data_IF_522570932176
#
_entry.id   IF_522570932176
#
_cell.length_a   1.000
_cell.length_b   1.000
_cell.length_c   1.000
_cell.angle_alpha   90.00
_cell.angle_beta   90.00
_cell.angle_gamma   90.00
#
_symmetry.space_group_name_H-M   'P 1'
#
loop_
_entity.id
_entity.type
_entity.pdbx_description
1 polymer ?
#
# COMPACT_ATOMS: atom_id res chain seq x y z
N UNK A 1 0.39 14.66 -10.01
CA UNK A 1 1.57 15.76 -9.63
C UNK A 1 2.50 15.51 -8.51
N UNK A 2 1.67 14.91 -7.57
CA UNK A 2 2.74 14.59 -6.33
C UNK A 2 3.40 13.43 -6.59
N UNK A 3 2.75 12.11 -6.84
CA UNK A 3 4.05 11.24 -7.20
C UNK A 3 4.82 11.28 -8.52
N UNK A 4 4.96 11.83 -9.41
CA UNK A 4 5.70 12.89 -10.69
C UNK A 4 6.57 13.10 -10.13
N UNK A 5 6.38 14.17 -9.04
CA UNK A 5 7.13 14.82 -8.33
C UNK A 5 8.46 13.83 -7.45
N UNK A 6 8.00 13.32 -6.92
CA UNK A 6 8.51 11.79 -5.64
C UNK A 6 9.09 11.22 -6.33
N UNK A 7 8.70 10.74 -7.88
CA UNK A 7 9.57 9.85 -8.83
C UNK A 7 10.80 10.58 -9.33
N UNK A 8 10.30 11.61 -9.94
CA UNK A 8 11.22 12.60 -11.00
C UNK A 8 12.06 13.47 -10.02
N UNK A 9 11.53 14.09 -9.04
CA UNK A 9 12.66 14.91 -8.31
C UNK A 9 13.14 14.72 -6.75
N UNK A 10 12.13 14.04 -6.15
CA UNK A 10 12.54 13.76 -4.78
C UNK A 10 13.34 12.62 -4.53
N UNK A 11 12.68 11.52 -5.18
CA UNK A 11 13.75 9.82 -5.26
C UNK A 11 15.07 10.38 -6.20
N UNK A 12 15.18 10.89 -6.39
CA UNK A 12 16.52 11.18 -7.44
C UNK A 12 17.49 12.13 -6.13
N UNK A 13 17.24 12.85 -5.94
CA UNK A 13 17.88 14.22 -5.21
C UNK A 13 18.14 12.95 -3.61
N UNK A 14 16.98 12.54 -2.90
CA UNK A 14 17.61 11.41 -2.14
C UNK A 14 18.32 10.30 -2.44
N UNK A 15 18.59 9.99 -3.44
CA UNK A 15 19.26 8.75 -4.25
C UNK A 15 20.69 9.19 -4.38
N UNK A 16 21.03 10.97 -4.64
CA UNK A 16 22.59 11.72 -4.97
C UNK A 16 22.64 11.51 -3.36
N UNK A 17 21.90 12.16 -2.63
CA UNK A 17 22.59 12.86 -1.47
C UNK A 17 22.64 11.84 -0.11
N UNK A 18 22.35 10.62 -0.20
CA UNK A 18 22.36 9.46 1.29
C UNK A 18 22.55 8.36 0.48
N UNK A 19 23.31 7.85 0.79
CA UNK A 19 23.78 6.04 1.07
C UNK A 19 22.46 5.13 0.47
N UNK A 20 21.78 5.37 -0.36
CA UNK A 20 20.57 4.31 -0.74
C UNK A 20 20.76 3.25 -1.76
N UNK A 21 19.93 2.10 -1.19
CA UNK A 21 19.93 1.28 -2.71
C UNK A 21 19.37 1.71 -3.37
N UNK A 22 19.55 1.82 -4.65
CA UNK A 22 18.41 3.24 -5.84
C UNK A 22 17.94 2.24 -6.48
N UNK A 23 18.02 0.88 -6.76
CA UNK A 23 17.37 0.07 -7.35
C UNK A 23 15.76 -0.25 -6.94
N UNK A 24 14.91 -0.86 -7.71
CA UNK A 24 13.52 -1.05 -7.80
C UNK A 24 13.47 -2.03 -6.44
N UNK A 25 13.89 -3.16 -6.53
CA UNK A 25 14.09 -4.12 -5.54
C UNK A 25 14.12 -3.62 -4.46
N UNK A 26 14.74 -2.54 -3.86
CA UNK A 26 15.13 -1.68 -2.60
C UNK A 26 13.74 -0.15 -2.28
N UNK A 27 13.18 0.05 -3.37
CA UNK A 27 12.51 1.20 -3.16
C UNK A 27 10.87 0.91 -2.92
N UNK A 28 10.94 1.28 -1.89
CA UNK A 28 9.44 0.99 -1.07
C UNK A 28 8.81 2.53 -0.43
N UNK A 29 7.33 2.40 -0.85
CA UNK A 29 6.47 3.59 -0.61
C UNK A 29 5.44 3.25 0.54
N UNK A 30 5.11 3.83 1.72
CA UNK A 30 4.53 3.58 2.36
C UNK A 30 3.46 4.53 2.80
N UNK A 31 1.87 4.25 3.08
CA UNK A 31 1.16 5.66 3.79
C UNK A 31 0.01 4.99 4.57
N UNK A 32 -0.78 6.06 5.51
CA UNK A 32 -1.98 5.76 6.16
C UNK A 32 -3.02 6.44 5.64
N UNK A 33 -4.00 5.78 5.77
CA UNK A 33 -5.68 6.43 5.15
C UNK A 33 -5.37 7.12 3.63
N UNK A 34 -5.03 8.12 3.25
CA UNK A 34 -5.22 8.67 2.21
C UNK A 34 -3.43 8.30 1.78
N UNK A 35 -2.91 8.70 2.52
CA UNK A 35 -1.31 8.17 1.78
C UNK A 35 -1.07 6.38 2.11
N UNK A 36 -2.15 5.83 2.41
CA UNK A 36 -2.09 4.18 2.18
C UNK A 36 -2.35 4.15 0.99
N UNK A 37 -3.78 4.82 0.00
CA UNK A 37 -3.77 4.98 -1.19
C UNK A 37 -3.51 5.46 -2.19
N UNK A 38 -2.76 6.43 -1.78
CA UNK A 38 -1.54 7.06 -2.48
C UNK A 38 -0.35 5.75 -2.82
N UNK A 39 0.21 5.22 -1.55
CA UNK A 39 1.23 4.07 -2.18
C UNK A 39 0.77 3.57 -2.70
N UNK A 40 -0.63 2.66 -2.43
CA UNK A 40 -1.13 1.47 -3.72
C UNK A 40 -1.49 2.27 -5.05
N UNK A 41 -1.94 3.49 -5.42
CA UNK A 41 -1.67 4.16 -6.75
C UNK A 41 -0.29 4.21 -7.13
N UNK A 42 0.75 4.22 -6.21
CA UNK A 42 1.96 4.71 -6.69
C UNK A 42 2.77 3.23 -7.32
N UNK A 43 2.24 2.09 -6.38
CA UNK A 43 2.88 1.13 -7.40
C UNK A 43 2.49 0.39 -8.12
N UNK A 44 0.49 0.84 -8.46
CA UNK A 44 0.31 0.45 -9.71
C UNK A 44 0.61 1.29 -10.64
N UNK A 45 0.99 2.62 -10.83
CA UNK A 45 1.65 3.29 -11.84
C UNK A 45 3.22 3.79 -12.00
N UNK A 46 3.81 3.46 -10.68
CA UNK A 46 5.32 3.43 -10.75
C UNK A 46 6.08 2.02 -10.47
N UNK A 47 5.39 1.10 -10.71
CA UNK A 47 6.14 -0.17 -10.94
C UNK A 47 7.54 -0.58 -11.18
N UNK A 48 7.84 0.47 -11.87
CA UNK A 48 9.63 0.07 -12.50
C UNK A 48 10.15 0.86 -11.40
N UNK A 49 9.88 1.89 -10.90
CA UNK A 49 10.41 2.55 -9.87
C UNK A 49 10.32 1.83 -8.76
N UNK A 50 9.39 1.35 -8.06
CA UNK A 50 8.44 1.26 -6.54
C UNK A 50 8.40 -0.75 -6.73
N UNK A 51 9.05 -1.12 -5.88
CA UNK A 51 8.77 -2.66 -5.69
C UNK A 51 7.85 -2.99 -4.16
N UNK A 52 7.67 -1.94 -3.33
CA UNK A 52 7.12 -2.65 -2.24
C UNK A 52 6.20 -1.27 -1.99
N UNK A 53 5.11 -1.56 -1.16
CA UNK A 53 3.92 -0.31 -0.64
C UNK A 53 3.70 -1.00 0.13
N UNK A 54 3.46 -0.22 1.41
CA UNK A 54 3.12 -0.20 2.64
C UNK A 54 1.85 0.55 2.75
N UNK A 55 0.14 -0.27 2.84
CA UNK A 55 -0.74 0.40 2.52
C UNK A 55 -1.69 0.55 3.79
N UNK A 56 -1.75 1.28 5.17
CA UNK A 56 -2.50 1.10 5.83
C UNK A 56 -4.10 1.71 6.19
N UNK A 57 -4.38 0.98 6.54
CA UNK A 57 -6.14 1.69 6.76
C UNK A 57 -6.35 2.33 5.39
N UNK A 58 -6.23 2.18 3.67
CA UNK A 58 -6.35 2.76 2.64
C UNK A 58 -7.73 3.45 2.72
N UNK A 59 -7.85 4.46 2.30
CA UNK A 59 -9.09 5.32 1.91
C UNK A 59 -9.70 4.58 0.72
N UNK A 60 -10.42 3.41 0.69
CA UNK A 60 -10.45 2.62 -0.96
C UNK A 60 -12.33 2.98 -1.33
N UNK A 61 -12.90 3.49 -0.26
CA UNK A 61 -14.24 3.34 -0.21
C UNK A 61 -14.76 4.58 -1.82
N UNK A 62 -14.13 5.62 -1.57
CA UNK A 62 -14.76 6.59 -3.19
C UNK A 62 -14.14 6.09 -4.34
N UNK A 63 -12.79 5.44 -4.31
CA UNK A 63 -12.05 5.28 -5.46
C UNK A 63 -12.54 3.83 -6.26
N UNK A 64 -13.05 2.83 -6.01
CA UNK A 64 -13.42 1.49 -5.99
C UNK A 64 -13.31 1.06 -7.71
N UNK A 65 -14.15 1.93 -8.15
CA UNK A 65 -14.84 1.95 -9.40
C UNK A 65 -13.15 2.10 -10.29
N UNK A 66 -12.43 3.14 -9.60
CA UNK A 66 -11.23 3.26 -10.56
C UNK A 66 -10.01 2.48 -10.44
N UNK A 67 -10.35 2.09 -8.96
CA UNK A 67 -9.04 0.71 -8.92
C UNK A 67 -9.42 -0.15 -8.94
N UNK A 68 -10.31 -0.56 -9.79
CA UNK A 68 -10.45 -1.98 -10.52
C UNK A 68 -10.40 -1.54 -11.76
N UNK A 69 -10.33 -0.90 -12.52
CA UNK A 69 -9.55 0.08 -14.02
C UNK A 69 -8.33 -0.16 -14.12
N UNK A 70 -7.95 0.62 -13.11
CA UNK A 70 -6.22 0.81 -12.99
C UNK A 70 -5.36 -0.97 -12.67
N UNK A 71 -5.93 -1.68 -11.85
CA UNK A 71 -5.41 -2.91 -11.69
C UNK A 71 -5.65 -3.74 -12.61
N UNK A 72 -6.47 -3.68 -13.28
CA UNK A 72 -6.77 -4.52 -14.87
C UNK A 72 -6.05 -4.15 -15.56
N UNK A 73 -5.11 -2.97 -15.80
CA UNK A 73 -4.06 -3.00 -17.17
C UNK A 73 -2.59 -3.40 -16.30
N UNK A 74 -2.29 -3.20 -15.00
CA UNK A 74 -1.19 -3.23 -14.51
C UNK A 74 -0.50 -4.88 -14.23
N UNK A 75 0.60 -4.81 -14.39
CA UNK A 75 1.46 -6.10 -13.35
C UNK A 75 2.29 -5.91 -12.70
N UNK A 76 1.65 -6.53 -11.63
CA UNK A 76 2.97 -6.33 -10.13
C UNK A 76 3.92 -7.21 -9.94
N UNK A 77 4.41 -8.27 -10.94
CA UNK A 77 5.52 -9.63 -10.55
C UNK A 77 6.63 -8.76 -9.92
N UNK A 78 7.06 -9.68 -9.06
CA UNK A 78 8.12 -9.08 -7.85
C UNK A 78 7.61 -7.98 -7.01
N UNK A 79 6.71 -7.63 -6.69
CA UNK A 79 6.13 -6.60 -5.82
C UNK A 79 5.31 -6.70 -4.59
N UNK A 80 6.08 -6.81 -3.64
CA UNK A 80 5.09 -7.00 -2.10
C UNK A 80 4.50 -6.00 -1.34
N UNK A 81 3.35 -6.06 -1.42
CA UNK A 81 2.11 -5.40 -0.89
C UNK A 81 1.78 -5.62 0.23
N UNK A 82 1.64 -4.87 1.68
CA UNK A 82 1.14 -4.92 3.00
C UNK A 82 -0.40 -4.13 2.72
N UNK A 83 -1.18 -4.74 2.98
CA UNK A 83 -2.44 -3.81 2.89
C UNK A 83 -3.25 -4.20 4.68
N UNK A 84 -3.60 -3.15 4.97
CA UNK A 84 -4.08 -3.24 6.39
C UNK A 84 -5.59 -2.28 6.36
N UNK A 85 -6.04 -2.98 7.32
CA UNK A 85 -7.25 -2.88 8.58
C UNK A 85 -7.67 -2.51 9.45
N UNK A 86 -8.43 -1.92 10.27
CA UNK A 86 -8.60 -1.84 11.79
C UNK A 86 -9.92 -2.66 12.05
N UNK A 87 -10.17 -3.28 13.05
CA UNK A 87 -11.49 -3.90 12.89
C UNK A 87 -12.60 -2.71 13.80
N UNK A 88 -11.59 -1.49 14.83
CA UNK A 88 -12.33 0.18 15.42
C UNK A 88 -12.25 1.03 14.49
N UNK A 89 -11.88 0.68 13.48
CA UNK A 89 -11.79 1.66 12.32
C UNK A 89 -13.09 2.65 11.92
N UNK A 90 -14.10 1.81 11.91
CA UNK A 90 -15.44 1.71 11.10
C UNK A 90 -16.66 1.78 12.26
N UNK A 91 -17.76 2.77 11.78
CA UNK A 91 -18.77 3.23 12.75
C UNK A 91 -19.68 2.20 12.87
N UNK A 92 -19.91 0.98 12.49
CA UNK A 92 -20.77 -0.21 12.82
C UNK A 92 -19.71 -1.98 11.90
N UNK A 93 -20.57 -2.35 12.62
CA UNK A 93 -20.55 -3.73 12.03
C UNK A 93 -20.08 -4.25 10.35
N UNK A 94 -21.47 -3.38 10.27
CA UNK A 94 -21.61 -3.85 8.93
C UNK A 94 -20.73 -2.82 7.79
N UNK A 95 -20.39 -1.62 8.32
CA UNK A 95 -19.15 -0.69 7.93
C UNK A 95 -18.11 -1.97 7.51
N UNK A 96 -17.51 -2.56 8.69
CA UNK A 96 -16.38 -2.99 9.31
C UNK A 96 -16.62 -4.18 7.94
N UNK A 97 -17.86 -5.08 7.82
CA UNK A 97 -18.33 -5.84 6.90
C UNK A 97 -17.65 -5.61 5.12
N UNK A 98 -18.21 -4.28 5.23
CA UNK A 98 -18.13 -3.62 3.98
C UNK A 98 -16.45 -3.49 3.99
N UNK A 99 -16.20 -2.78 4.78
CA UNK A 99 -14.41 -2.15 4.43
C UNK A 99 -13.52 -3.77 4.33
N UNK A 100 -13.99 -4.81 5.06
CA UNK A 100 -13.38 -5.93 4.78
C UNK A 100 -13.63 -6.31 3.34
N UNK A 101 -14.46 -6.46 2.82
CA UNK A 101 -14.79 -7.27 1.77
C UNK A 101 -13.82 -6.02 0.57
N UNK A 102 -14.10 -5.12 0.66
CA UNK A 102 -13.31 -4.35 -0.40
C UNK A 102 -11.54 -4.26 -0.09
N UNK A 103 -10.95 -4.27 0.82
CA UNK A 103 -9.96 -4.95 1.43
C UNK A 103 -9.79 -6.45 0.78
N UNK A 104 -10.44 -7.07 0.68
CA UNK A 104 -10.05 -8.69 0.30
C UNK A 104 -10.22 -8.51 -0.67
N UNK A 105 -10.94 -7.76 -1.74
CA UNK A 105 -11.58 -7.97 -2.93
C UNK A 105 -9.75 -6.99 -3.62
N UNK A 106 -9.58 -6.11 -3.00
CA UNK A 106 -8.55 -5.36 -3.78
C UNK A 106 -7.27 -6.50 -3.56
N UNK A 107 -6.81 -7.50 -2.21
CA UNK A 107 -5.85 -8.40 -2.16
C UNK A 107 -5.98 -9.33 -3.18
N UNK A 108 -7.09 -9.98 -3.83
CA UNK A 108 -7.08 -10.98 -4.50
C UNK A 108 -6.75 -10.17 -5.96
N UNK A 109 -7.11 -9.00 -6.46
CA UNK A 109 -6.98 -8.56 -7.26
C UNK A 109 -5.12 -8.53 -7.91
N UNK A 110 -4.43 -7.57 -6.55
CA UNK A 110 -3.13 -7.63 -6.29
C UNK A 110 -2.36 -9.16 -6.83
N UNK A 111 -2.92 -9.92 -6.04
CA UNK A 111 -2.27 -11.58 -6.26
C UNK A 111 -2.90 -12.09 -7.66
N UNK A 112 -3.83 -11.94 -8.22
CA UNK A 112 -3.66 -12.20 -9.61
C UNK A 112 -2.97 -11.30 -10.48
N UNK A 113 -2.38 -10.15 -10.37
CA UNK A 113 -1.43 -9.53 -11.27
C UNK A 113 0.03 -9.59 -11.22
N UNK A 114 0.25 -10.55 -9.79
CA UNK A 114 1.36 -11.18 -9.71
C UNK A 114 2.68 -10.89 -8.66
N UNK A 115 1.69 -9.77 -7.32
CA UNK A 115 2.38 -9.46 -5.92
C UNK A 115 1.95 -10.44 -5.51
N UNK A 116 2.88 -10.30 -4.42
CA UNK A 116 3.21 -10.59 -3.12
C UNK A 116 2.31 -10.06 -1.90
N UNK A 117 1.22 -10.28 -1.30
CA UNK A 117 0.35 -9.78 -0.52
C UNK A 117 -0.04 -10.55 0.50
N UNK A 118 0.40 -8.92 1.61
CA UNK A 118 -0.05 -9.58 3.25
C UNK A 118 -1.38 -8.59 3.52
N UNK A 119 -2.45 -9.37 3.34
CA UNK A 119 -3.88 -8.21 3.98
C UNK A 119 -3.30 -9.09 5.66
N UNK A 120 -3.70 -8.10 6.45
CA UNK A 120 -3.73 -7.24 7.57
C UNK A 120 -5.04 -7.32 8.43
N UNK A 121 -5.88 -7.43 8.84
CA UNK A 121 -7.12 -7.06 9.66
C UNK A 121 -6.18 -6.90 11.03
N UNK A 122 -6.20 -5.69 11.64
CA UNK A 122 -5.48 -5.30 13.21
C UNK A 122 -6.68 -5.86 14.24
N UNK A 123 -6.97 -6.54 14.60
CA UNK A 123 -8.07 -6.34 16.00
C UNK A 123 -8.04 -5.17 16.83
N UNK A 124 -9.14 -4.73 16.91
CA UNK A 124 -9.01 -3.36 17.70
C UNK A 124 -8.29 -2.26 17.39
N UNK A 125 -7.53 -2.11 15.99
CA UNK A 125 -7.16 -1.00 15.56
C UNK A 125 -8.19 -0.10 15.28
N UNK A 126 -7.56 1.31 15.35
CA UNK A 126 -8.40 2.07 15.24
C UNK A 126 -7.74 3.00 13.87
N UNK A 127 -8.31 4.08 13.04
CA UNK A 127 -8.00 4.65 12.44
C UNK A 127 -6.90 5.74 12.72
N UNK A 128 -5.94 5.87 13.55
CA UNK A 128 -5.48 6.73 13.80
C UNK A 128 -3.43 6.50 13.80
N UNK A 129 -2.32 6.74 14.14
CA UNK A 129 -1.02 6.80 14.01
C UNK A 129 -0.60 5.65 15.44
N UNK A 130 -1.51 5.75 16.27
CA UNK A 130 -0.84 4.38 17.37
C UNK A 130 -1.25 3.30 17.12
N UNK A 131 -2.29 2.86 16.01
CA UNK A 131 -2.46 2.19 15.94
C UNK A 131 -1.47 1.34 14.63
N UNK A 132 -1.56 1.90 13.87
CA UNK A 132 -0.75 2.15 12.32
C UNK A 132 1.00 1.88 12.94
N UNK A 133 1.31 2.34 13.88
CA UNK A 133 2.96 1.96 14.85
C UNK A 133 3.20 0.82 14.90
N UNK A 134 1.47 0.52 15.48
CA UNK A 134 1.91 -1.49 15.56
C UNK A 134 2.03 -2.51 14.55
N UNK A 135 1.80 -2.31 13.63
CA UNK A 135 1.78 -2.47 12.56
C UNK A 135 2.99 -2.57 11.53
N UNK A 136 3.99 -1.69 11.93
CA UNK A 136 5.13 -1.43 11.46
C UNK A 136 6.15 -2.53 11.56
N UNK A 137 6.39 -3.18 12.64
CA UNK A 137 7.18 -4.67 13.11
C UNK A 137 6.48 -5.66 12.11
N UNK A 138 5.27 -5.84 11.82
CA UNK A 138 4.34 -6.83 10.86
C UNK A 138 5.06 -6.42 9.53
N UNK A 139 4.72 -5.27 9.10
CA UNK A 139 4.57 -4.63 7.93
C UNK A 139 6.47 -5.01 7.23
N UNK A 140 7.15 -4.17 8.48
CA UNK A 140 8.74 -3.96 7.94
C UNK A 140 9.35 -5.14 7.20
N UNK A 141 9.49 -6.02 8.11
CA UNK A 141 10.14 -7.73 8.14
C UNK A 141 9.20 -8.04 6.53
N UNK A 142 8.17 -8.04 6.35
CA UNK A 142 7.38 -8.46 5.10
C UNK A 142 7.96 -7.88 3.75
N UNK A 143 7.95 -6.35 3.84
CA UNK A 143 8.28 -5.89 2.71
C UNK A 143 9.63 -5.69 2.73
N UNK A 144 10.72 -6.02 3.53
CA UNK A 144 11.97 -5.82 3.48
C UNK A 144 13.08 -7.14 3.74
N UNK A 145 12.57 -8.07 4.18
CA UNK A 145 13.67 -9.11 4.33
C UNK A 145 13.33 -9.91 2.76
N UNK A 146 14.30 -10.58 2.33
CA UNK A 146 14.62 -11.54 2.14
C UNK A 146 14.15 -13.04 2.31
#
# INVERSE_FOLDING_TARGET
>A
QLMEWVVHELKPWIDSTYRTKKSRSYTGIAGSSMGGLMALYTILHHNDTFSMAGCFSSFLYPVMEDLKKELHACSLKESRIFLSWGTDEFRSKTALAYGTDRNLYITQQLLQKGADVFPYQHIKGKHNEASWEKELPIALPFLFEE
#
